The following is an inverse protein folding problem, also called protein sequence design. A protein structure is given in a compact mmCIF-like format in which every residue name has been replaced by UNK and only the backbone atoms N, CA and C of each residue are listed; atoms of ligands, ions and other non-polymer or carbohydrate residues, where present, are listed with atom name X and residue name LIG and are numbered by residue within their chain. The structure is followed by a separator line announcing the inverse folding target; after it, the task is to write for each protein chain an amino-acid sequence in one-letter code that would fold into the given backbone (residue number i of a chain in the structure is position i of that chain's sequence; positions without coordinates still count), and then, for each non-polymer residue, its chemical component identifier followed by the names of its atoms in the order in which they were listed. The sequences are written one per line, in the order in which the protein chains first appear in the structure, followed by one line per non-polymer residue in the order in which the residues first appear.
data_IF_284400513025
#
_entry.id   IF_284400513025
#
_cell.length_a   1.000
_cell.length_b   1.000
_cell.length_c   1.000
_cell.angle_alpha   90.00
_cell.angle_beta   90.00
_cell.angle_gamma   90.00
#
_symmetry.space_group_name_H-M   'P 1'
#
loop_
_entity.id
_entity.type
_entity.pdbx_description
1 polymer ?
#
# COMPACT_ATOMS: atom_id res chain seq x y z
N UNK A 1 -17.15 16.00 -15.27
CA UNK A 1 -15.86 16.75 -14.88
C UNK A 1 -15.00 15.32 -15.70
N UNK A 2 -14.07 15.64 -16.33
CA UNK A 2 -12.96 14.32 -16.69
C UNK A 2 -11.80 14.99 -16.15
N UNK A 3 -11.43 13.31 -15.36
CA UNK A 3 -9.91 13.45 -14.62
C UNK A 3 -9.29 12.28 -15.13
N UNK A 4 -8.18 12.93 -15.62
CA UNK A 4 -6.89 11.84 -16.14
C UNK A 4 -5.73 11.54 -14.77
N UNK A 5 -5.96 10.30 -14.58
CA UNK A 5 -4.91 9.45 -14.14
C UNK A 5 -3.81 9.19 -14.44
N UNK A 6 -2.74 10.43 -14.12
CA UNK A 6 -0.67 10.01 -14.26
C UNK A 6 -0.67 9.36 -13.00
N UNK A 7 -0.62 7.66 -13.09
CA UNK A 7 -0.11 7.14 -11.98
C UNK A 7 1.35 6.53 -12.46
N UNK A 8 2.15 6.09 -11.92
CA UNK A 8 3.56 5.19 -12.34
C UNK A 8 3.55 4.16 -11.29
N UNK A 9 4.12 2.71 -11.97
CA UNK A 9 4.27 1.98 -11.15
C UNK A 9 5.48 0.04 -12.18
N UNK A 10 5.93 -0.66 -11.48
CA UNK A 10 6.52 -1.30 -12.06
C UNK A 10 7.41 -2.57 -11.74
N UNK A 11 8.08 -3.54 -12.07
CA UNK A 11 9.29 -4.15 -11.35
C UNK A 11 9.67 -3.64 -10.30
N UNK A 12 10.28 -2.74 -10.34
CA UNK A 12 11.51 -1.97 -9.58
C UNK A 12 10.72 -0.97 -8.52
N UNK A 13 9.51 -0.52 -8.55
CA UNK A 13 8.84 0.75 -8.44
C UNK A 13 7.65 0.16 -7.60
N UNK A 14 7.41 -0.62 -7.28
CA UNK A 14 6.14 -1.70 -7.08
C UNK A 14 5.05 -1.49 -7.66
N UNK A 15 3.84 -1.84 -7.90
CA UNK A 15 2.53 -1.91 -7.68
C UNK A 15 1.41 -1.04 -7.40
N UNK A 16 1.63 -0.31 -5.95
CA UNK A 16 1.09 0.04 -4.71
C UNK A 16 -0.09 1.59 -5.30
N UNK A 17 1.23 2.33 -6.12
CA UNK A 17 0.50 3.46 -6.29
C UNK A 17 -0.65 3.46 -7.95
N UNK A 18 -0.14 2.40 -8.35
CA UNK A 18 -1.53 2.20 -9.47
C UNK A 18 -2.15 1.56 -9.10
N UNK A 19 -2.24 0.67 -8.02
CA UNK A 19 -3.75 -0.15 -7.19
C UNK A 19 -4.47 0.76 -5.95
N UNK A 20 -3.46 1.93 -5.63
CA UNK A 20 -4.66 3.45 -5.04
C UNK A 20 -4.84 3.98 -6.06
N UNK A 21 -4.23 4.26 -7.00
CA UNK A 21 -4.76 5.14 -7.96
C UNK A 21 -6.02 4.64 -8.55
N UNK A 22 -6.02 3.41 -9.23
CA UNK A 22 -7.02 2.53 -9.38
C UNK A 22 -8.48 2.31 -8.40
N UNK A 23 -8.45 2.22 -7.21
CA UNK A 23 -9.28 2.15 -6.18
C UNK A 23 -9.80 3.82 -6.09
N UNK A 24 -9.18 4.83 -6.59
CA UNK A 24 -9.40 6.28 -6.54
C UNK A 24 -10.52 6.57 -7.62
N UNK A 25 -9.67 6.27 -8.97
CA UNK A 25 -10.78 6.27 -10.09
C UNK A 25 -12.01 5.44 -10.28
N UNK A 26 -11.88 4.49 -9.36
CA UNK A 26 -13.39 3.34 -9.40
C UNK A 26 -14.36 4.22 -8.17
N UNK A 27 -13.59 5.14 -7.20
CA UNK A 27 -14.45 6.59 -6.36
C UNK A 27 -14.69 7.43 -7.39
N UNK A 28 -13.69 8.08 -7.89
CA UNK A 28 -14.29 9.19 -9.19
C UNK A 28 -15.41 9.11 -9.70
N UNK A 29 -15.54 7.31 -10.71
CA UNK A 29 -16.38 6.88 -11.17
C UNK A 29 -17.80 6.73 -10.92
N UNK A 30 -18.24 6.35 -9.62
CA UNK A 30 -19.13 6.52 -8.59
C UNK A 30 -19.41 7.53 -8.32
N UNK A 31 -18.75 8.85 -8.79
CA UNK A 31 -19.66 9.95 -8.63
C UNK A 31 -19.70 10.94 -9.98
N UNK A 32 -19.69 9.51 -11.03
CA UNK A 32 -20.05 10.11 -12.40
C UNK A 32 -19.05 11.37 -13.10
N UNK A 33 -17.86 10.62 -12.82
CA UNK A 33 -17.01 11.63 -13.43
C UNK A 33 -16.39 10.56 -14.22
N UNK A 34 -16.01 11.52 -16.00
CA UNK A 34 -15.12 10.62 -16.64
C UNK A 34 -13.53 10.67 -16.49
N UNK A 35 -13.26 9.35 -16.39
CA UNK A 35 -11.87 9.05 -15.33
C UNK A 35 -11.32 8.13 -17.26
N UNK A 36 -9.86 8.71 -17.07
CA UNK A 36 -9.31 7.65 -17.96
C UNK A 36 -7.48 7.38 -17.34
N UNK A 37 -7.00 6.98 -17.59
CA UNK A 37 -5.57 6.48 -17.63
C UNK A 37 -4.48 7.12 -18.25
N UNK A 38 -3.72 7.87 -18.26
CA UNK A 38 -2.49 9.17 -18.83
C UNK A 38 -1.65 8.04 -19.69
N UNK A 39 -1.71 6.49 -19.34
CA UNK A 39 -0.12 5.32 -19.80
C UNK A 39 -1.24 4.10 -19.35
N UNK A 40 -0.43 3.54 -20.33
CA UNK A 40 -0.79 1.64 -20.00
C UNK A 40 -0.18 1.50 -18.68
N UNK A 41 -0.94 0.49 -17.53
CA UNK A 41 -0.43 0.30 -16.55
C UNK A 41 0.41 -0.88 -16.76
N UNK A 42 1.38 -1.42 -15.59
CA UNK A 42 1.99 -2.89 -15.72
C UNK A 42 1.45 -3.61 -15.91
N UNK A 43 1.20 -4.85 -17.17
CA UNK A 43 0.84 -5.78 -16.90
C UNK A 43 1.01 -6.74 -15.93
N UNK A 44 0.63 -6.93 -14.70
CA UNK A 44 0.35 -7.99 -14.02
C UNK A 44 -0.84 -8.14 -13.73
N UNK A 45 -1.28 -9.68 -12.96
CA UNK A 45 -2.71 -10.35 -12.75
C UNK A 45 -3.31 -9.30 -11.71
N UNK A 46 -2.85 -8.69 -10.64
CA UNK A 46 -3.35 -7.90 -9.79
C UNK A 46 -4.26 -6.45 -10.34
N UNK A 47 -3.30 -6.05 -11.22
CA UNK A 47 -3.43 -4.47 -11.92
C UNK A 47 -4.70 -4.69 -12.92
N UNK A 48 -4.89 -5.82 -13.83
CA UNK A 48 -5.46 -5.90 -14.79
C UNK A 48 -6.88 -6.28 -14.21
N UNK A 49 -6.95 -6.84 -12.60
CA UNK A 49 -7.99 -7.21 -12.32
C UNK A 49 -8.66 -5.67 -11.66
N UNK A 50 -7.77 -5.26 -10.53
CA UNK A 50 -8.07 -4.09 -10.12
C UNK A 50 -8.83 -3.01 -11.47
N UNK A 51 -7.76 -2.76 -12.54
CA UNK A 51 -8.33 -2.28 -13.90
C UNK A 51 -9.75 -2.30 -14.25
N UNK A 52 -10.09 -3.86 -14.51
CA UNK A 52 -11.74 -4.54 -14.78
C UNK A 52 -12.17 -3.92 -13.85
N UNK A 53 -12.30 -4.00 -12.21
CA UNK A 53 -12.68 -3.45 -11.59
C UNK A 53 -13.44 -1.87 -11.54
N UNK A 54 -12.25 -1.43 -11.41
CA UNK A 54 -12.75 -0.02 -11.69
C UNK A 54 -13.28 0.72 -13.45
N UNK A 55 -12.85 -0.20 -13.87
CA UNK A 55 -14.06 -0.06 -15.17
C UNK A 55 -13.12 1.02 -16.45
N UNK A 56 -11.95 1.51 -16.06
CA UNK A 56 -10.95 2.76 -16.58
C UNK A 56 -10.45 2.13 -18.20
N UNK A 57 -10.02 3.22 -18.55
CA UNK A 57 -9.16 2.27 -19.91
C UNK A 57 -8.07 3.94 -19.87
N UNK A 58 -7.34 3.65 -20.71
CA UNK A 58 -6.39 4.47 -21.06
C UNK A 58 -6.98 5.34 -22.34
N UNK A 59 -6.42 6.92 -22.25
CA UNK A 59 -6.95 7.78 -23.03
C UNK A 59 -5.98 7.46 -24.15
N UNK A 60 -6.98 7.65 -25.20
CA UNK A 60 -6.99 7.12 -26.81
C UNK A 60 -7.32 7.91 -27.68
N UNK A 61 -8.02 9.12 -27.21
CA UNK A 61 -8.69 9.97 -28.04
C UNK A 61 -8.17 11.42 -27.58
N UNK A 62 -7.64 12.30 -29.27
CA UNK A 62 -6.98 13.46 -28.77
C UNK A 62 -8.55 14.41 -28.41
N UNK A 63 -9.98 14.22 -28.73
CA UNK A 63 -11.02 14.92 -28.51
C UNK A 63 -10.75 15.40 -26.92
N UNK A 64 -10.49 14.22 -26.52
CA UNK A 64 -11.61 13.85 -24.46
C UNK A 64 -9.83 14.82 -24.00
N UNK A 65 -10.33 16.03 -23.19
CA UNK A 65 -9.87 16.79 -22.59
C UNK A 65 -10.29 16.60 -20.77
N UNK A 66 -9.09 16.57 -20.25
CA UNK A 66 -8.80 16.49 -18.65
C UNK A 66 -9.50 17.47 -17.99
N UNK A 67 -10.45 17.67 -17.38
CA UNK A 67 -10.48 19.10 -16.19
C UNK A 67 -9.49 19.21 -15.14
N UNK A 68 -9.28 17.84 -14.48
CA UNK A 68 -8.38 17.28 -13.39
C UNK A 68 -6.95 16.20 -13.79
N UNK A 69 -5.80 16.80 -13.32
CA UNK A 69 -5.16 15.87 -13.59
C UNK A 69 -4.50 15.28 -12.10
N UNK A 70 -4.56 13.91 -12.14
CA UNK A 70 -4.59 13.48 -10.80
C UNK A 70 -2.95 13.09 -10.51
N UNK A 71 -1.64 12.79 -10.38
CA UNK A 71 -0.35 12.80 -10.68
C UNK A 71 -0.35 11.59 -9.31
N UNK A 72 -0.11 10.77 -9.17
CA UNK A 72 0.19 9.67 -8.11
C UNK A 72 1.93 9.13 -8.88
N UNK A 73 2.83 9.16 -8.98
CA UNK A 73 3.83 8.47 -8.79
C UNK A 73 5.09 8.27 -7.95
N UNK A 74 6.10 7.52 -7.88
CA UNK A 74 6.35 7.23 -6.77
C UNK A 74 7.42 8.30 -6.16
N UNK A 75 7.79 9.14 -7.65
CA UNK A 75 8.70 10.34 -7.14
C UNK A 75 8.00 11.53 -8.23
N UNK A 76 7.11 12.02 -7.90
CA UNK A 76 7.02 13.34 -8.71
C UNK A 76 7.32 14.32 -8.35
N UNK A 77 7.70 15.27 -9.62
CA UNK A 77 8.62 16.33 -9.30
C UNK A 77 8.41 17.68 -9.99
N UNK A 78 8.95 18.95 -9.50
CA UNK A 78 7.77 20.35 -10.04
C UNK A 78 8.43 19.84 -11.83
N UNK A 79 9.19 19.65 -11.98
CA UNK A 79 9.21 19.50 -13.51
C UNK A 79 8.26 18.75 -14.36
N UNK A 80 7.91 17.68 -13.86
CA UNK A 80 7.09 16.68 -14.53
C UNK A 80 5.93 17.47 -14.27
N UNK A 81 5.59 18.18 -13.25
CA UNK A 81 4.11 18.72 -13.10
C UNK A 81 3.81 19.73 -13.83
N UNK A 82 5.09 20.67 -14.59
CA UNK A 82 5.08 21.64 -15.72
C UNK A 82 4.83 21.28 -16.76
N UNK A 83 5.55 19.69 -16.83
CA UNK A 83 5.56 19.44 -18.10
C UNK A 83 3.69 18.45 -18.51
N UNK A 84 2.92 17.90 -17.58
CA UNK A 84 1.87 17.82 -17.44
C UNK A 84 0.96 18.86 -17.34
N UNK A 85 1.07 20.23 -17.05
CA UNK A 85 0.30 21.18 -17.29
C UNK A 85 0.89 22.02 -18.36
N UNK A 86 1.84 21.77 -19.21
CA UNK A 86 2.02 22.33 -20.77
C UNK A 86 1.32 21.42 -21.96
N UNK A 87 1.50 20.25 -20.98
CA UNK A 87 0.24 19.23 -22.09
C UNK A 87 -0.99 19.65 -21.87
N UNK A 88 -1.42 19.85 -20.72
CA UNK A 88 -3.15 20.00 -20.36
C UNK A 88 -2.96 21.51 -20.29
N UNK A 89 -3.02 22.31 -20.71
CA UNK A 89 -2.71 23.68 -19.78
C UNK A 89 -4.70 24.27 -19.11
N UNK A 90 -5.59 23.74 -19.55
CA UNK A 90 -6.65 24.10 -18.29
C UNK A 90 -6.90 23.01 -17.56
N UNK A 91 -6.42 22.26 -17.36
CA UNK A 91 -6.07 21.12 -16.32
C UNK A 91 -5.74 21.75 -14.74
N UNK A 92 -6.33 21.56 -14.01
CA UNK A 92 -6.09 21.39 -12.80
C UNK A 92 -5.12 20.18 -12.32
N UNK A 93 -4.25 20.31 -11.57
CA UNK A 93 -3.24 19.50 -10.98
C UNK A 93 -3.76 18.97 -9.76
N UNK A 94 -3.68 17.58 -9.11
CA UNK A 94 -3.98 17.46 -7.64
C UNK A 94 -2.71 16.06 -8.39
N UNK A 95 -1.94 16.62 -7.01
CA UNK A 95 -0.64 15.70 -6.61
C UNK A 95 -1.18 14.55 -5.33
N UNK A 96 -0.28 13.07 -5.63
CA UNK A 96 -0.36 12.52 -4.51
C UNK A 96 1.00 12.02 -4.36
N UNK A 97 1.37 13.03 -2.61
CA UNK A 97 2.76 12.40 -1.96
C UNK A 97 4.04 13.33 -2.97
N UNK A 98 3.29 14.42 -3.14
CA UNK A 98 4.26 15.79 -3.62
C UNK A 98 4.78 16.49 -2.59
N UNK A 99 5.94 16.90 -2.16
CA UNK A 99 6.07 17.80 -1.19
C UNK A 99 7.35 18.87 -1.69
N UNK A 100 7.02 18.55 -2.99
CA UNK A 100 8.22 19.90 -3.82
C UNK A 100 7.25 21.53 -4.06
N UNK A 101 8.17 22.41 -4.09
CA UNK A 101 7.34 23.54 -4.58
C UNK A 101 5.87 23.70 -5.17
N UNK A 102 5.50 25.04 -4.92
CA UNK A 102 4.10 24.90 -6.02
C UNK A 102 4.23 25.16 -7.05
N UNK A 103 3.75 24.71 -8.19
CA UNK A 103 3.15 25.03 -9.56
C UNK A 103 2.54 25.56 -9.89
N UNK A 104 2.25 26.67 -10.99
CA UNK A 104 0.88 27.35 -11.11
C UNK A 104 -0.55 26.93 -11.32
N UNK A 105 -0.21 25.18 -11.74
CA UNK A 105 -1.37 24.26 -12.21
C UNK A 105 -1.80 23.77 -10.82
N UNK A 106 -1.09 23.86 -10.04
CA UNK A 106 -1.21 23.04 -8.54
C UNK A 106 -2.20 23.14 -8.32
N UNK A 107 -3.39 22.68 -7.86
CA UNK A 107 -4.50 22.95 -7.45
C UNK A 107 -4.85 22.24 -5.66
N UNK A 108 -3.97 20.97 -5.61
CA UNK A 108 -3.98 20.30 -4.45
C UNK A 108 -3.00 19.64 -4.27
N UNK A 109 -2.11 19.23 -3.15
CA UNK A 109 -1.33 18.00 -2.80
C UNK A 109 -1.94 17.09 -1.77
N UNK A 110 -2.22 16.04 -1.78
CA UNK A 110 -2.68 14.39 -1.11
C UNK A 110 -1.70 14.19 -0.17
N UNK A 111 -1.09 14.49 1.01
CA UNK A 111 0.48 14.09 1.42
C UNK A 111 -0.25 12.90 2.58
N UNK A 112 0.04 11.96 2.42
CA UNK A 112 0.19 10.59 3.52
C UNK A 112 0.78 11.03 4.57
N UNK A 113 1.78 10.84 3.94
CA UNK A 113 3.33 10.83 5.23
C UNK A 113 2.85 12.73 5.81
N UNK A 114 2.72 12.79 6.90
CA UNK A 114 2.31 14.19 7.59
C UNK A 114 3.62 14.48 8.13
N UNK A 115 4.89 13.86 8.10
CA UNK A 115 6.28 13.98 8.86
C UNK A 115 6.68 14.82 8.24
N UNK A 116 6.59 14.65 7.15
CA UNK A 116 7.67 15.09 5.73
C UNK A 116 7.17 16.45 5.30
N UNK A 117 7.94 17.34 5.59
CA UNK A 117 7.59 18.69 5.16
C UNK A 117 7.80 19.03 3.85
N UNK A 118 6.19 19.70 3.51
CA UNK A 118 6.36 19.90 2.24
C UNK A 118 6.75 21.99 2.22
N UNK A 119 7.28 21.42 0.55
CA UNK A 119 7.78 23.09 0.43
C UNK A 119 6.68 24.05 -0.20
N UNK A 120 5.73 23.95 -0.92
CA UNK A 120 4.64 24.57 -1.45
C UNK A 120 3.89 25.15 -1.00
N UNK A 121 2.66 25.69 -1.04
CA UNK A 121 1.68 26.59 -1.05
C UNK A 121 1.20 25.57 0.32
N UNK A 122 1.03 25.78 1.85
CA UNK A 122 0.10 25.74 2.24
C UNK A 122 -1.55 25.09 2.15
N UNK A 123 -2.18 26.24 1.58
CA UNK A 123 -3.07 26.64 1.44
C UNK A 123 -3.77 25.68 0.42
N UNK A 124 -3.35 24.59 -0.43
CA UNK A 124 -3.75 23.71 -1.15
C UNK A 124 -3.10 22.17 -0.24
N UNK A 125 -2.61 22.27 0.68
CA UNK A 125 -1.87 21.23 0.97
C UNK A 125 -3.28 20.50 1.73
N UNK A 126 -3.27 19.00 1.80
CA UNK A 126 -4.01 18.17 2.68
C UNK A 126 -2.93 17.04 2.88
N UNK A 127 -3.45 16.65 4.70
CA UNK A 127 -2.09 15.85 5.25
C UNK A 127 -2.68 15.00 5.38
N UNK A 128 -1.84 13.59 5.71
CA UNK A 128 -2.44 12.79 6.85
C UNK A 128 -3.58 11.25 6.45
N UNK A 129 -3.11 10.41 7.36
CA UNK A 129 -4.11 9.32 7.38
C UNK A 129 -5.94 9.25 6.96
N UNK A 130 -6.17 11.05 7.57
CA UNK A 130 -7.39 10.91 7.00
C UNK A 130 -7.62 11.14 5.68
N UNK A 131 -7.08 11.50 4.78
CA UNK A 131 -6.29 11.07 3.34
C UNK A 131 -6.52 9.98 2.79
N UNK A 132 -5.79 9.10 3.87
CA UNK A 132 -5.92 7.30 2.68
C UNK A 132 -6.95 7.31 2.14
N UNK A 133 -6.23 7.13 0.54
CA UNK A 133 -6.84 6.02 -0.40
C UNK A 133 -6.86 4.08 -0.08
N UNK A 134 -8.21 4.29 0.71
CA UNK A 134 -7.96 2.63 0.70
C UNK A 134 -9.23 1.61 0.30
N UNK A 135 -8.75 0.54 -0.58
CA UNK A 135 -9.61 -0.32 -1.52
C UNK A 135 -10.95 -0.72 -0.27
N UNK A 136 -11.98 -0.44 -0.95
CA UNK A 136 -13.01 -0.68 -0.51
C UNK A 136 -13.62 -2.18 -0.05
N UNK A 137 -12.93 -3.18 -0.17
CA UNK A 137 -12.72 -4.69 0.44
C UNK A 137 -12.32 -4.46 1.60
N UNK A 138 -10.88 -3.72 2.04
CA UNK A 138 -10.22 -3.37 3.46
C UNK A 138 -11.48 -2.57 4.11
N UNK A 139 -12.41 -1.31 3.74
CA UNK A 139 -13.11 -1.09 4.31
C UNK A 139 -14.16 -1.54 4.88
N UNK A 140 -14.98 -2.60 4.16
CA UNK A 140 -16.02 -3.51 3.99
C UNK A 140 -15.30 -4.62 5.00
N UNK A 141 -14.27 -5.31 4.95
CA UNK A 141 -13.68 -6.48 5.81
C UNK A 141 -13.08 -5.55 7.22
N UNK A 142 -13.12 -4.43 7.60
CA UNK A 142 -12.86 -4.09 8.96
C UNK A 142 -14.17 -3.98 9.91
N UNK A 143 -15.37 -4.62 9.21
CA UNK A 143 -16.62 -5.38 10.19
C UNK A 143 -15.92 -6.76 10.54
N UNK A 144 -14.99 -7.38 10.45
CA UNK A 144 -15.02 -8.76 10.65
C UNK A 144 -13.68 -8.59 11.80
N UNK A 145 -13.53 -7.56 12.27
CA UNK A 145 -12.30 -7.56 13.22
C UNK A 145 -13.05 -6.92 14.79
N UNK A 146 -12.23 -7.76 15.67
CA UNK A 146 -13.36 -7.36 16.99
C UNK A 146 -13.09 -9.26 17.74
N UNK A 147 -12.97 -9.90 17.26
CA UNK A 147 -12.59 -11.30 17.36
C UNK A 147 -10.96 -11.55 18.55
N UNK A 148 -11.18 -10.90 19.82
CA UNK A 148 -10.36 -11.12 20.73
C UNK A 148 -10.07 -12.69 20.54
N UNK A 149 -8.85 -13.46 20.23
CA UNK A 149 -8.57 -14.52 20.10
C UNK A 149 -7.42 -14.83 21.17
N UNK A 150 -7.94 -16.31 22.15
CA UNK A 150 -7.16 -16.44 23.44
C UNK A 150 -5.91 -16.45 23.41
N UNK A 151 -5.22 -16.79 21.65
CA UNK A 151 -3.53 -16.55 21.30
C UNK A 151 -3.71 -16.39 19.96
N UNK A 152 -2.15 -16.74 19.17
CA UNK A 152 -2.01 -16.58 18.09
C UNK A 152 -2.25 -17.63 17.31
N UNK A 153 -3.16 -17.77 16.24
CA UNK A 153 -3.41 -18.87 15.23
C UNK A 153 -3.57 -18.44 14.09
N UNK A 154 -3.02 -17.38 13.52
CA UNK A 154 -3.07 -17.12 11.56
C UNK A 154 -2.49 -15.80 11.72
N UNK A 155 -1.24 -15.99 10.78
CA UNK A 155 -0.23 -14.38 10.74
C UNK A 155 -0.48 -14.29 9.00
N UNK A 156 -0.26 -13.16 8.82
CA UNK A 156 -0.62 -12.58 7.33
C UNK A 156 1.11 -12.17 7.21
N UNK A 157 1.92 -12.88 5.94
CA UNK A 157 2.93 -11.89 5.96
C UNK A 157 2.67 -11.91 4.48
N UNK A 158 3.01 -10.43 4.01
CA UNK A 158 2.95 -9.85 2.54
C UNK A 158 4.05 -8.55 2.53
N UNK A 159 4.76 -9.08 1.61
CA UNK A 159 5.49 -7.87 0.72
C UNK A 159 5.29 -6.49 -0.46
N UNK A 160 3.72 -7.07 -0.91
CA UNK A 160 3.72 -6.84 -1.76
C UNK A 160 3.14 -7.50 -3.61
N UNK A 161 3.44 -6.75 -4.19
CA UNK A 161 3.07 -7.68 -5.45
C UNK A 161 4.61 -8.43 -6.43
N UNK A 162 5.68 -7.70 -5.71
CA UNK A 162 6.70 -8.42 -6.75
C UNK A 162 7.87 -8.67 -6.16
N UNK A 163 7.93 -8.23 -4.92
CA UNK A 163 8.49 -9.06 -3.76
C UNK A 163 10.75 -9.85 -4.08
N UNK A 164 11.11 -8.49 -4.92
CA UNK A 164 11.89 -8.45 -5.83
C UNK A 164 13.44 -9.25 -4.61
N UNK A 165 13.58 -8.85 -3.25
CA UNK A 165 14.67 -9.44 -2.26
C UNK A 165 14.11 -10.65 -1.66
N UNK A 166 13.11 -11.38 -1.81
CA UNK A 166 12.38 -12.79 -1.37
C UNK A 166 12.28 -12.31 0.14
N UNK A 167 11.86 -11.29 0.63
CA UNK A 167 11.60 -10.87 2.07
C UNK A 167 10.32 -11.60 2.39
N UNK A 168 9.69 -11.91 1.45
CA UNK A 168 8.20 -12.95 1.94
C UNK A 168 8.71 -14.11 2.63
N UNK A 169 9.90 -14.77 1.93
CA UNK A 169 10.04 -16.03 2.14
C UNK A 169 11.25 -16.06 3.66
N UNK A 170 12.00 -14.91 3.45
CA UNK A 170 12.68 -14.85 5.21
C UNK A 170 11.62 -14.18 5.85
N UNK A 171 10.57 -13.90 6.09
CA UNK A 171 10.00 -13.50 6.89
C UNK A 171 9.15 -14.62 7.57
N UNK A 172 8.50 -15.99 6.47
CA UNK A 172 8.15 -17.19 7.11
C UNK A 172 9.29 -18.15 7.75
N UNK A 173 10.32 -17.96 7.66
CA UNK A 173 11.48 -18.69 8.31
C UNK A 173 11.59 -17.94 9.60
N UNK A 174 11.48 -16.69 9.10
CA UNK A 174 11.93 -16.08 10.66
C UNK A 174 10.98 -16.22 11.63
N UNK A 175 9.74 -16.47 10.78
CA UNK A 175 8.17 -16.98 11.94
C UNK A 175 8.23 -18.40 12.84
N UNK A 176 8.53 -18.99 11.71
CA UNK A 176 8.90 -20.58 12.33
C UNK A 176 9.34 -21.11 12.95
N UNK A 177 10.51 -20.30 14.05
CA UNK A 177 11.02 -20.28 14.90
C UNK A 177 10.61 -19.89 15.97
N UNK A 178 9.20 -18.71 16.09
CA UNK A 178 8.82 -18.60 16.89
C UNK A 178 7.25 -18.31 17.83
N UNK A 179 6.65 -19.00 16.56
CA UNK A 179 5.36 -19.51 16.41
C UNK A 179 4.83 -20.43 16.89
N UNK A 180 3.83 -20.91 18.07
CA UNK A 180 3.53 -22.62 17.98
C UNK A 180 3.32 -23.17 17.01
N UNK A 181 3.52 -24.25 16.84
CA UNK A 181 3.29 -25.56 16.04
C UNK A 181 1.38 -25.33 15.50
N UNK A 182 0.80 -24.91 16.43
CA UNK A 182 -0.59 -24.43 16.02
C UNK A 182 -0.77 -23.43 14.99
N UNK A 183 0.10 -22.51 15.06
CA UNK A 183 -0.19 -21.52 14.20
C UNK A 183 -0.30 -21.39 12.70
N UNK A 184 -1.18 -20.99 11.50
CA UNK A 184 -1.08 -21.02 10.12
C UNK A 184 -0.23 -19.37 9.81
N UNK A 185 0.48 -19.18 9.18
CA UNK A 185 1.52 -18.41 8.33
C UNK A 185 0.38 -18.48 7.05
N UNK A 186 -0.25 -17.04 6.93
CA UNK A 186 -0.49 -17.36 5.72
C UNK A 186 0.11 -15.90 4.60
N UNK A 187 1.19 -16.75 3.72
CA UNK A 187 2.13 -16.24 2.77
C UNK A 187 1.55 -15.63 1.44
N UNK A 188 0.92 -14.33 1.42
CA UNK A 188 0.32 -13.42 0.04
C UNK A 188 1.62 -12.88 -0.24
N UNK A 189 1.49 -13.47 -1.47
CA UNK A 189 2.80 -13.02 -2.98
C UNK A 189 2.00 -13.08 -4.16
N UNK A 190 2.70 -12.21 -4.97
CA UNK A 190 2.42 -11.94 -6.53
C UNK A 190 2.63 -13.03 -7.42
N UNK A 191 4.10 -13.54 -6.85
CA UNK A 191 4.60 -14.69 -7.52
C UNK A 191 4.79 -15.86 -7.04
N UNK A 192 5.13 -17.04 -7.11
CA UNK A 192 5.30 -18.31 -6.33
C UNK A 192 6.64 -18.08 -6.08
N UNK A 193 7.13 -18.16 -4.93
CA UNK A 193 8.60 -17.81 -4.85
C UNK A 193 9.24 -19.53 -5.47
N UNK A 194 10.54 -19.35 -5.83
CA UNK A 194 11.23 -20.50 -6.40
C UNK A 194 11.84 -21.59 -5.17
N UNK A 195 12.60 -20.76 -3.89
CA UNK A 195 12.67 -21.89 -2.69
C UNK A 195 11.80 -22.75 -2.15
N UNK A 196 11.99 -23.63 -1.75
CA UNK A 196 11.18 -24.24 -0.99
C UNK A 196 10.57 -23.32 0.43
N UNK A 197 9.28 -23.87 0.54
CA UNK A 197 8.64 -23.40 1.77
C UNK A 197 9.63 -24.33 3.25
N UNK A 198 9.73 -23.66 4.13
CA UNK A 198 10.40 -24.51 5.39
C UNK A 198 9.32 -25.19 5.86
N UNK A 199 10.27 -26.62 5.93
CA UNK A 199 9.12 -27.84 6.35
C UNK A 199 8.98 -28.11 8.20
N UNK A 200 7.56 -28.93 8.32
CA UNK A 200 7.39 -28.39 9.46
C UNK A 200 6.34 -27.41 10.13
N UNK A 201 6.08 -26.07 9.10
CA UNK A 201 5.40 -24.82 9.27
C UNK A 201 4.05 -25.07 8.57
N UNK A 202 3.49 -24.90 9.25
CA UNK A 202 2.00 -24.68 8.43
C UNK A 202 1.71 -23.07 7.74
N UNK A 203 2.20 -23.25 6.24
CA UNK A 203 2.18 -22.23 5.49
C UNK A 203 1.43 -22.62 4.68
N UNK A 204 0.11 -21.32 4.32
CA UNK A 204 -0.83 -21.71 3.50
C UNK A 204 -0.49 -20.38 2.60
N UNK A 205 -0.05 -20.57 1.38
CA UNK A 205 0.55 -19.97 -0.16
C UNK A 205 -0.66 -19.42 -1.12
N UNK A 206 -0.51 -18.00 -1.37
CA UNK A 206 -1.97 -17.57 -1.73
C UNK A 206 -1.20 -16.54 -2.42
N UNK A 207 -0.71 -17.28 -4.06
CA UNK A 207 -0.22 -16.70 -5.33
C UNK A 207 -1.29 -15.88 -5.85
N UNK A 208 -0.96 -14.49 -5.99
CA UNK A 208 -1.99 -13.19 -7.12
C UNK A 208 -3.08 -13.30 -6.64
N UNK A 209 -3.54 -12.83 -5.52
CA UNK A 209 -4.43 -12.62 -4.79
C UNK A 209 -5.09 -11.54 -5.16
N UNK A 210 -5.83 -11.70 -5.81
CA UNK A 210 -7.01 -10.42 -6.15
C UNK A 210 -7.27 -9.54 -4.97
N UNK A 211 -7.80 -9.94 -3.89
CA UNK A 211 -8.42 -9.01 -2.64
C UNK A 211 -8.08 -9.83 -1.08
N UNK A 212 -6.92 -9.36 -0.75
CA UNK A 212 -6.55 -10.55 0.51
C UNK A 212 -7.08 -9.60 1.59
N UNK A 213 -7.95 -8.52 1.85
CA UNK A 213 -8.52 -8.28 2.41
C UNK A 213 -9.56 -9.07 4.07
N UNK A 214 -10.04 -10.08 3.56
CA UNK A 214 -10.65 -10.81 4.51
C UNK A 214 -9.96 -11.52 5.31
N UNK A 215 -8.37 -11.87 4.67
CA UNK A 215 -7.42 -12.73 4.63
C UNK A 215 -6.92 -11.93 6.04
N UNK A 216 -6.39 -10.28 5.71
CA UNK A 216 -5.41 -10.11 6.23
C UNK A 216 -6.46 -9.72 7.66
N UNK A 217 -7.61 -9.22 7.42
CA UNK A 217 -8.81 -9.00 9.04
C UNK A 217 -8.92 -9.96 9.60
N UNK A 218 -8.81 -11.48 9.22
CA UNK A 218 -8.86 -12.14 10.11
C UNK A 218 -7.54 -13.00 10.79
N UNK A 219 -6.42 -12.30 10.06
CA UNK A 219 -5.09 -12.53 11.09
C UNK A 219 -5.03 -12.35 12.53
N UNK A 220 -4.00 -12.25 13.65
CA UNK A 220 -3.85 -11.88 14.54
C UNK A 220 -2.88 -11.15 14.51
N UNK A 221 -1.93 -10.76 13.73
CA UNK A 221 -0.78 -10.03 13.57
C UNK A 221 -0.31 -10.11 11.75
N UNK A 222 -0.04 -9.09 11.36
CA UNK A 222 0.95 -8.95 9.84
C UNK A 222 2.58 -8.72 10.10
N UNK A 223 3.27 -9.45 9.18
CA UNK A 223 4.72 -8.91 8.71
C UNK A 223 4.32 -8.21 7.24
N UNK A 224 4.54 -6.85 7.18
CA UNK A 224 4.62 -6.64 5.68
C UNK A 224 5.55 -5.06 5.55
N UNK A 225 5.59 -4.90 4.47
CA UNK A 225 6.06 -3.72 3.89
C UNK A 225 5.76 -2.16 4.43
N UNK A 226 6.46 -1.06 4.46
CA UNK A 226 5.77 -0.19 5.14
C UNK A 226 5.27 1.10 3.98
N UNK A 227 4.01 1.02 3.20
CA UNK A 227 3.43 1.20 2.08
C UNK A 227 1.98 1.50 2.41
N UNK A 228 1.54 1.21 1.02
CA UNK A 228 -0.16 1.02 1.52
C UNK A 228 -0.88 -0.25 1.78
N UNK A 229 -0.05 -1.12 2.11
CA UNK A 229 -0.33 -2.39 2.90
C UNK A 229 -0.57 -2.35 4.68
N UNK A 230 0.48 -1.20 4.98
CA UNK A 230 0.00 -1.03 6.52
C UNK A 230 -1.17 0.01 6.60
N UNK A 231 -1.25 0.77 5.82
CA UNK A 231 -2.75 1.91 5.50
C UNK A 231 -3.78 0.59 5.81
N UNK A 232 -3.82 -0.69 4.95
CA UNK A 232 -4.54 -1.45 4.68
C UNK A 232 -5.12 -2.05 6.01
N UNK A 233 -3.71 -2.57 6.84
CA UNK A 233 -3.56 -3.36 7.80
C UNK A 233 -4.29 -2.49 8.94
N UNK A 234 -3.94 -1.50 9.23
CA UNK A 234 -4.38 -0.37 10.40
C UNK A 234 -6.06 -0.34 9.74
N UNK A 235 -6.45 0.13 8.75
CA UNK A 235 -7.51 0.06 8.40
C UNK A 235 -8.63 -1.34 8.92
N UNK A 236 -8.27 -2.05 8.71
CA UNK A 236 -8.51 -3.41 9.70
C UNK A 236 -8.49 -3.57 10.80
N UNK A 237 -7.71 -2.95 11.67
CA UNK A 237 -7.36 -3.34 13.02
C UNK A 237 -6.31 -4.13 13.40
N UNK A 238 -5.97 -4.60 12.34
CA UNK A 238 -4.71 -5.97 12.46
C UNK A 238 -3.01 -5.54 12.58
N UNK A 239 -2.73 -5.49 13.79
CA UNK A 239 -1.44 -5.05 14.02
C UNK A 239 -0.50 -5.85 13.42
N UNK A 240 0.65 -4.72 12.93
CA UNK A 240 1.24 -5.27 12.44
C UNK A 240 2.92 -5.21 12.57
N UNK A 241 3.92 -5.90 12.42
CA UNK A 241 5.09 -6.32 12.17
C UNK A 241 6.00 -5.29 11.33
N UNK A 242 6.30 -4.23 11.26
CA UNK A 242 6.56 -3.25 9.63
C UNK A 242 8.22 -3.71 9.34
N UNK A 243 7.90 -4.04 8.21
CA UNK A 243 9.97 -4.26 7.84
C UNK A 243 9.70 -2.87 6.30
N UNK A 244 10.34 -2.02 7.25
CA UNK A 244 10.34 -0.96 5.56
C UNK A 244 11.68 -1.00 4.80
N UNK A 245 11.19 -0.97 3.58
CA UNK A 245 12.24 -1.20 2.18
C UNK A 245 13.35 0.37 2.21
N UNK A 246 12.45 1.37 2.16
CA UNK A 246 13.28 2.71 2.11
C UNK A 246 13.03 3.40 3.27
N UNK A 247 13.85 4.25 3.15
CA UNK A 247 14.12 5.46 4.45
C UNK A 247 12.49 6.17 4.14
N UNK A 248 12.30 6.25 3.38
CA UNK A 248 10.40 6.96 3.44
C UNK A 248 9.70 6.15 3.57
N UNK A 249 9.85 4.69 3.53
CA UNK A 249 8.51 3.85 4.29
C UNK A 249 9.17 4.02 5.65
N UNK A 250 10.30 3.84 6.04
CA UNK A 250 10.39 3.84 7.55
C UNK A 250 10.25 5.00 7.97
N UNK A 251 10.31 6.80 7.71
CA UNK A 251 9.86 7.72 7.94
C UNK A 251 7.87 7.36 8.32
N UNK A 252 7.25 7.25 7.54
CA UNK A 252 6.21 7.17 7.01
C UNK A 252 5.20 6.03 8.51
N UNK A 253 6.27 4.95 8.25
CA UNK A 253 5.71 4.12 9.10
C UNK A 253 5.63 4.31 10.70
N UNK A 254 6.49 5.49 11.07
CA UNK A 254 6.23 6.01 12.66
C UNK A 254 4.71 6.31 13.07
N UNK A 255 4.10 6.99 12.48
CA UNK A 255 3.12 7.67 12.61
C UNK A 255 2.37 6.28 12.76
N UNK A 256 1.85 4.71 12.69
CA UNK A 256 1.34 3.87 12.55
C UNK A 256 2.45 3.55 14.39
N UNK A 257 2.97 3.06 14.54
CA UNK A 257 3.99 3.08 15.93
C UNK A 257 3.68 3.94 16.80
N UNK A 258 3.55 5.17 17.03
CA UNK A 258 3.02 6.11 17.45
C UNK A 258 1.28 6.14 17.87
N UNK A 259 0.57 5.41 16.68
CA UNK A 259 -0.82 4.99 16.69
C UNK A 259 -1.24 3.29 17.78
N UNK A 260 -0.33 2.85 18.28
CA UNK A 260 0.11 1.67 18.65
C UNK A 260 -0.15 0.61 17.72
N UNK A 261 -0.58 1.03 16.27
CA UNK A 261 -1.07 -0.17 15.34
C UNK A 261 0.12 -0.84 14.13
N UNK A 262 1.43 -0.87 14.75
CA UNK A 262 2.61 -1.12 14.85
C UNK A 262 4.35 -1.31 15.41
N UNK A 263 4.58 -2.31 15.40
CA UNK A 263 6.26 -2.95 15.71
C UNK A 263 6.84 -2.26 14.46
N UNK A 264 7.68 -1.35 14.58
CA UNK A 264 8.45 -1.09 13.57
C UNK A 264 9.97 -1.86 13.49
N UNK A 265 10.68 -2.53 12.56
CA UNK A 265 12.04 -2.71 12.41
C UNK A 265 12.92 -1.57 11.76
N UNK A 266 14.10 -1.64 12.34
CA UNK A 266 15.34 -0.87 11.48
C UNK A 266 15.11 -1.17 10.15
N UNK A 267 15.26 0.04 9.07
CA UNK A 267 15.32 -0.32 8.09
C UNK A 267 16.70 -0.68 7.65
N UNK A 268 17.02 -1.40 6.52
CA UNK A 268 18.12 -2.27 6.29
C UNK A 268 18.41 -3.14 5.21
N UNK A 269 19.46 -3.09 4.34
CA UNK A 269 19.75 -3.89 2.83
C UNK A 269 19.19 -5.28 3.02
N UNK A 270 19.22 -5.87 3.79
CA UNK A 270 18.75 -7.53 4.20
C UNK A 270 17.69 -7.48 5.07
N UNK A 271 17.18 -8.74 5.12
CA UNK A 271 15.91 -9.20 6.02
C UNK A 271 16.30 -9.45 7.40
N UNK A 272 16.02 -8.43 8.13
CA UNK A 272 16.11 -8.52 9.38
C UNK A 272 15.24 -9.85 10.53
N UNK A 273 15.47 -10.84 10.22
CA UNK A 273 14.81 -11.85 10.81
C UNK A 273 14.93 -12.06 12.03
N UNK A 274 15.90 -11.65 12.71
CA UNK A 274 16.35 -11.95 14.22
C UNK A 274 15.11 -11.08 15.14
N UNK A 275 15.02 -9.46 13.99
CA UNK A 275 14.27 -8.93 14.80
C UNK A 275 13.10 -8.91 14.45
N UNK A 276 12.52 -9.48 13.61
CA UNK A 276 10.91 -10.27 13.25
C UNK A 276 10.54 -11.15 14.42
N UNK A 277 11.57 -12.21 14.44
CA UNK A 277 11.11 -13.24 15.53
C UNK A 277 11.36 -12.51 17.01
N UNK A 278 12.24 -11.52 17.05
CA UNK A 278 11.84 -10.63 18.54
C UNK A 278 10.78 -10.02 18.57
N UNK A 279 9.98 -9.37 17.80
CA UNK A 279 9.14 -8.46 17.90
C UNK A 279 8.01 -9.61 17.69
N UNK A 280 7.61 -10.82 17.10
CA UNK A 280 6.79 -11.88 16.83
C UNK A 280 6.46 -12.06 18.28
N UNK A 281 7.42 -13.04 18.89
CA UNK A 281 7.65 -13.63 20.32
C UNK A 281 7.01 -12.74 21.34
N UNK A 282 7.23 -11.02 20.99
CA UNK A 282 6.43 -10.11 22.16
C UNK A 282 4.66 -10.10 22.13
N UNK A 283 4.64 -10.05 20.40
CA UNK A 283 3.00 -10.05 20.39
C UNK A 283 2.76 -11.19 20.74
N UNK A 284 3.10 -12.61 21.20
CA UNK A 284 2.81 -13.85 21.49
C UNK A 284 2.54 -13.70 22.83
N UNK A 285 3.35 -13.21 23.54
CA UNK A 285 3.43 -12.72 25.07
C UNK A 285 2.01 -11.32 25.65
N UNK A 286 2.00 -10.24 24.69
CA UNK A 286 1.07 -9.13 25.17
C UNK A 286 -0.44 -9.21 24.30
N UNK A 287 -1.44 -9.98 24.91
CA UNK A 287 -2.60 -9.78 24.51
C UNK A 287 -3.12 -8.50 24.14
N UNK A 288 -3.06 -7.08 24.55
CA UNK A 288 -3.24 -6.29 24.46
C UNK A 288 -2.18 -5.61 23.28
N UNK A 289 -1.13 -5.94 22.62
CA UNK A 289 -0.48 -5.54 21.42
C UNK A 289 -1.24 -6.27 20.03
N UNK A 290 -2.59 -6.84 20.24
CA UNK A 290 -3.33 -7.74 19.29
C UNK A 290 -4.78 -6.54 19.51
N UNK A 291 -5.11 -5.73 19.26
CA UNK A 291 -6.03 -4.52 19.63
C UNK A 291 -5.25 -3.38 18.70
#
# INVERSE_FOLDING_TARGET
MNVLMDTGGGPRAGIGHVLRSLALARRLRSLRMGVRLAAEPPDVPLVRRARRQAGVSVLSSARWRPNVVVVDRPDPSAPGLTALHRRWPSARLVALDYYGPSVPALAATVNLNAARKAAGDRRVQRSGLRYAIIRESFRAARRLTGRSRAGVRSVYVGFGGTDPHGWSLAAVRALTTVLPKGATIHLVVGQRPVEPMPAGARVRLHVAVGDPSRLLAASDFAVIGGGTMLIEAACVGVPAIVVPRTRLERIFSREFVDAGAAKLIPVGRAFPARGVAKQAAAILRTPATRR
#
